data_IF_644933998981
#
_entry.id   IF_644933998981
#
_cell.length_a   1.000
_cell.length_b   1.000
_cell.length_c   1.000
_cell.angle_alpha   90.00
_cell.angle_beta   90.00
_cell.angle_gamma   90.00
#
_symmetry.space_group_name_H-M   'P 1'
#
loop_
_entity.id
_entity.type
_entity.pdbx_description
1 polymer ?
#
# COMPACT_ATOMS: atom_id res chain seq x y z
N UNK A 1 11.95 -37.78 -12.44
CA UNK A 1 12.38 -38.45 -11.19
C UNK A 1 13.45 -36.74 -10.89
N UNK A 2 13.31 -35.78 -10.40
CA UNK A 2 14.45 -34.76 -10.01
C UNK A 2 14.27 -33.82 -8.89
N UNK A 3 14.44 -34.11 -7.72
CA UNK A 3 13.99 -33.85 -6.39
C UNK A 3 15.55 -32.32 -6.40
N UNK A 4 15.01 -31.10 -6.22
CA UNK A 4 16.07 -30.15 -6.01
C UNK A 4 16.64 -30.43 -5.08
N UNK A 5 18.20 -30.43 -4.40
CA UNK A 5 18.63 -31.19 -3.50
C UNK A 5 18.89 -29.70 -2.36
N UNK A 6 18.67 -30.51 -1.32
CA UNK A 6 18.67 -29.90 -0.16
C UNK A 6 20.50 -29.09 0.23
N UNK A 7 20.66 -27.79 -0.07
CA UNK A 7 22.15 -27.40 0.06
C UNK A 7 22.36 -26.44 1.52
N UNK A 8 21.79 -26.33 2.53
CA UNK A 8 21.68 -25.51 3.53
C UNK A 8 23.66 -24.77 3.54
N UNK A 9 24.03 -23.99 3.59
CA UNK A 9 25.34 -23.68 4.04
C UNK A 9 25.65 -23.55 5.51
N UNK A 10 26.02 -23.81 6.04
CA UNK A 10 26.21 -24.01 7.39
C UNK A 10 27.02 -22.96 8.32
N UNK A 11 26.34 -21.52 8.03
CA UNK A 11 26.91 -20.72 9.08
C UNK A 11 25.63 -19.49 9.21
N UNK A 12 24.84 -19.91 10.46
CA UNK A 12 23.78 -19.99 10.36
C UNK A 12 23.58 -18.49 11.59
N UNK A 13 24.09 -16.96 11.25
CA UNK A 13 23.62 -16.04 12.21
C UNK A 13 22.59 -16.18 12.66
N UNK A 14 22.52 -15.54 14.33
CA UNK A 14 21.43 -15.13 15.26
C UNK A 14 20.26 -14.29 14.53
N UNK A 15 20.29 -14.12 13.50
CA UNK A 15 18.94 -13.11 12.60
C UNK A 15 18.10 -14.25 11.33
N UNK A 16 18.86 -15.30 11.24
CA UNK A 16 18.52 -16.17 10.72
C UNK A 16 17.83 -17.00 11.10
N UNK A 17 17.91 -17.10 12.94
CA UNK A 17 17.48 -18.38 14.03
C UNK A 17 15.78 -17.20 13.89
N UNK A 18 15.68 -16.34 14.76
CA UNK A 18 14.55 -15.45 14.97
C UNK A 18 13.42 -15.71 13.65
N UNK A 19 13.80 -15.26 12.59
CA UNK A 19 12.92 -15.24 11.31
C UNK A 19 12.55 -16.92 11.30
N UNK A 20 12.78 -17.51 11.40
CA UNK A 20 13.33 -19.08 10.77
C UNK A 20 12.11 -19.66 11.87
N UNK A 21 12.51 -19.30 13.08
CA UNK A 21 11.81 -19.43 14.19
C UNK A 21 9.65 -19.45 14.04
N UNK A 22 9.81 -18.06 13.59
CA UNK A 22 8.37 -17.47 13.47
C UNK A 22 8.14 -18.32 12.15
N UNK A 23 8.69 -18.45 10.92
CA UNK A 23 8.78 -19.05 9.79
C UNK A 23 8.08 -20.81 10.32
N UNK A 24 8.68 -20.87 10.99
CA UNK A 24 8.14 -22.31 11.31
C UNK A 24 6.82 -22.62 12.14
N UNK A 25 6.87 -21.55 12.94
CA UNK A 25 5.04 -21.12 14.11
C UNK A 25 4.43 -21.17 13.05
N UNK A 26 4.55 -20.25 11.97
CA UNK A 26 3.14 -19.91 10.99
C UNK A 26 3.23 -21.15 10.18
N UNK A 27 4.11 -21.80 9.61
CA UNK A 27 3.77 -22.87 8.64
C UNK A 27 2.73 -23.81 9.68
N UNK A 28 3.38 -24.11 10.96
CA UNK A 28 2.84 -24.91 11.60
C UNK A 28 1.02 -24.93 11.59
N UNK A 29 0.72 -23.31 11.87
CA UNK A 29 -0.34 -23.02 12.09
C UNK A 29 -0.92 -22.90 10.68
N UNK A 30 -0.44 -22.46 9.68
CA UNK A 30 -0.85 -22.46 8.13
C UNK A 30 -1.11 -23.66 7.17
N UNK A 31 -0.08 -24.54 7.55
CA UNK A 31 0.02 -26.25 7.12
C UNK A 31 0.29 -25.69 5.20
N UNK A 32 1.38 -24.85 5.00
CA UNK A 32 1.20 -24.81 3.76
C UNK A 32 2.23 -26.03 3.12
N UNK A 33 1.56 -26.05 1.64
CA UNK A 33 2.43 -27.53 1.36
C UNK A 33 4.11 -27.40 1.00
N UNK A 34 4.06 -26.04 0.92
CA UNK A 34 5.80 -25.76 0.18
C UNK A 34 6.28 -24.02 1.13
N UNK A 35 7.75 -24.54 1.00
CA UNK A 35 7.74 -22.53 1.96
C UNK A 35 9.04 -22.86 0.88
N UNK A 36 8.67 -21.25 0.39
CA UNK A 36 9.44 -20.41 -1.12
C UNK A 36 10.30 -19.34 0.33
N UNK A 37 11.44 -19.27 0.16
CA UNK A 37 12.42 -17.95 0.42
C UNK A 37 12.56 -17.29 -0.89
N UNK A 38 12.19 -15.80 -0.69
CA UNK A 38 12.14 -15.37 -1.86
C UNK A 38 13.49 -13.99 -1.89
N UNK A 39 14.20 -13.83 -3.13
CA UNK A 39 15.15 -13.64 -3.29
C UNK A 39 15.01 -12.17 -4.10
N UNK A 40 14.42 -11.14 -4.42
CA UNK A 40 13.80 -10.33 -4.77
C UNK A 40 14.71 -10.31 -6.40
N UNK A 41 15.08 -10.79 -7.35
CA UNK A 41 15.58 -10.88 -8.67
C UNK A 41 14.35 -11.10 -9.78
N UNK A 42 15.19 -10.35 -10.42
CA UNK A 42 14.45 -10.32 -11.72
C UNK A 42 13.61 -11.62 -12.08
N UNK A 43 14.80 -12.56 -12.00
CA UNK A 43 14.41 -14.10 -12.70
C UNK A 43 13.21 -14.59 -11.87
N UNK A 44 13.25 -14.41 -10.63
CA UNK A 44 12.22 -14.80 -9.37
C UNK A 44 11.31 -13.88 -10.21
N UNK A 45 10.76 -12.42 -10.05
CA UNK A 45 9.46 -11.59 -10.56
C UNK A 45 9.25 -12.07 -12.06
N UNK A 46 9.97 -12.76 -12.74
CA UNK A 46 9.54 -12.84 -14.00
C UNK A 46 8.57 -14.48 -14.13
N UNK A 47 9.17 -15.40 -13.07
CA UNK A 47 8.69 -16.47 -12.84
C UNK A 47 7.29 -16.62 -11.64
N UNK A 48 6.85 -15.35 -11.11
CA UNK A 48 6.01 -15.40 -10.24
C UNK A 48 4.57 -14.96 -11.32
N UNK A 49 5.38 -13.77 -12.18
CA UNK A 49 4.37 -13.10 -13.01
C UNK A 49 3.77 -14.31 -13.70
N UNK A 50 4.60 -15.29 -14.64
CA UNK A 50 4.35 -16.60 -15.34
C UNK A 50 3.15 -17.23 -14.41
N UNK A 51 3.51 -17.92 -13.69
CA UNK A 51 2.78 -18.64 -12.48
C UNK A 51 1.63 -18.01 -12.48
N UNK A 52 1.21 -16.95 -12.37
CA UNK A 52 -0.24 -15.83 -12.35
C UNK A 52 -0.78 -16.13 -13.30
N UNK A 53 -0.05 -15.87 -14.52
CA UNK A 53 -0.19 -15.89 -15.62
C UNK A 53 -0.98 -17.33 -16.30
N UNK A 54 -0.48 -18.45 -15.74
CA UNK A 54 -0.68 -19.64 -15.80
C UNK A 54 -1.88 -19.95 -14.46
N UNK A 55 -1.95 -19.49 -13.99
CA UNK A 55 -2.93 -19.82 -12.61
C UNK A 55 -4.04 -18.96 -13.20
N UNK A 56 -4.65 -19.73 -14.06
CA UNK A 56 -6.58 -19.12 -14.49
C UNK A 56 -6.04 -17.38 -15.37
N UNK A 57 -4.80 -16.91 -15.46
CA UNK A 57 -4.36 -15.85 -15.64
C UNK A 57 -5.32 -14.71 -14.83
N UNK A 58 -4.83 -14.83 -13.48
CA UNK A 58 -4.58 -13.82 -12.58
C UNK A 58 -4.13 -12.37 -13.20
N UNK A 59 -3.05 -12.74 -13.70
CA UNK A 59 -1.84 -11.47 -14.49
C UNK A 59 -1.89 -11.80 -15.65
N UNK A 60 -2.37 -10.78 -16.96
CA UNK A 60 -2.06 -10.69 -18.49
C UNK A 60 -1.00 -9.78 -18.61
N UNK A 61 -0.34 -10.33 -19.57
CA UNK A 61 0.91 -9.06 -19.75
C UNK A 61 -0.01 -8.34 -21.10
N UNK A 62 0.09 -7.04 -20.87
CA UNK A 62 0.12 -6.03 -21.18
C UNK A 62 0.76 -5.55 -22.69
N UNK A 63 0.66 -5.88 -23.80
CA UNK A 63 1.44 -6.09 -25.44
C UNK A 63 1.66 -4.51 -25.83
N UNK A 64 1.29 -3.61 -25.29
CA UNK A 64 1.38 -2.04 -25.96
C UNK A 64 2.96 -1.41 -25.29
N UNK A 65 3.08 -2.02 -23.79
CA UNK A 65 4.07 -1.72 -22.87
C UNK A 65 5.04 -2.67 -22.50
N UNK A 66 6.27 -2.09 -21.90
CA UNK A 66 7.32 -3.32 -21.60
C UNK A 66 7.01 -3.57 -19.88
N UNK A 67 6.99 -5.05 -19.77
CA UNK A 67 7.21 -5.72 -18.88
C UNK A 67 5.52 -4.83 -18.12
N UNK A 68 4.82 -4.48 -18.64
CA UNK A 68 3.40 -4.14 -17.76
C UNK A 68 2.64 -5.69 -17.81
N UNK A 69 1.29 -5.62 -16.60
CA UNK A 69 0.82 -6.37 -16.44
C UNK A 69 -0.53 -6.14 -15.33
N UNK A 70 -1.79 -6.63 -15.90
CA UNK A 70 -3.24 -6.57 -15.71
C UNK A 70 -3.12 -7.14 -14.83
N UNK A 71 -4.18 -7.12 -13.45
CA UNK A 71 -4.40 -8.01 -12.44
C UNK A 71 -6.05 -7.47 -12.29
N UNK A 72 -6.93 -8.47 -12.17
CA UNK A 72 -7.83 -8.22 -12.09
C UNK A 72 -8.75 -9.15 -10.75
N UNK A 73 -9.22 -7.92 -9.53
CA UNK A 73 -9.52 -8.56 -8.48
C UNK A 73 -11.47 -8.99 -8.50
N UNK A 74 -11.45 -9.70 -7.34
CA UNK A 74 -13.00 -10.44 -6.98
C UNK A 74 -13.72 -8.48 -6.70
N UNK A 75 -14.86 -8.11 -7.03
CA UNK A 75 -15.49 -6.87 -6.51
C UNK A 75 -15.49 -6.88 -5.17
N UNK A 76 -15.86 -7.81 -4.37
CA UNK A 76 -15.65 -8.01 -3.17
C UNK A 76 -14.49 -7.46 -2.52
N UNK A 77 -13.24 -7.67 -3.44
CA UNK A 77 -11.64 -7.71 -2.13
C UNK A 77 -11.00 -6.32 -3.48
N UNK A 78 -12.07 -5.34 -3.74
CA UNK A 78 -11.18 -4.04 -3.86
C UNK A 78 -10.67 -2.98 -3.59
N UNK A 79 -10.89 -3.03 -2.40
CA UNK A 79 -10.23 -1.76 -0.93
C UNK A 79 -10.53 -2.36 0.02
N UNK A 80 -9.53 -0.85 1.02
CA UNK A 80 -9.22 -0.94 2.14
C UNK A 80 -10.79 -1.48 2.95
N UNK A 81 -10.89 -2.20 3.76
CA UNK A 81 -12.50 -2.37 5.11
C UNK A 81 -11.97 -2.03 6.17
N UNK A 82 -11.96 -0.81 6.20
CA UNK A 82 -11.82 -0.21 7.33
C UNK A 82 -12.65 -0.40 8.64
N UNK A 83 -14.07 -0.86 8.49
CA UNK A 83 -15.04 -1.93 9.84
C UNK A 83 -13.85 -3.05 10.62
N UNK A 84 -13.26 -3.31 9.25
CA UNK A 84 -12.49 -5.05 9.33
C UNK A 84 -11.03 -5.08 10.00
N UNK A 85 -10.43 -3.40 10.28
CA UNK A 85 -9.33 -2.97 10.53
C UNK A 85 -8.97 -2.70 12.08
N UNK A 86 -8.47 -3.16 12.72
CA UNK A 86 -8.71 -3.77 14.02
C UNK A 86 -7.14 -3.23 15.00
N UNK A 87 -6.90 -2.80 15.46
CA UNK A 87 -5.16 -2.54 16.99
C UNK A 87 -6.33 -2.92 18.06
N UNK A 88 -5.31 -4.11 18.12
CA UNK A 88 -5.29 -4.74 19.95
C UNK A 88 -4.20 -4.55 20.97
N UNK A 89 -4.75 -3.93 21.70
CA UNK A 89 -3.81 -3.49 23.05
C UNK A 89 -4.55 -3.73 24.09
N UNK A 90 -3.72 -3.80 25.06
CA UNK A 90 -4.53 -4.51 26.61
C UNK A 90 -5.42 -3.29 26.75
N UNK A 91 -5.22 -1.98 26.83
CA UNK A 91 -6.12 -1.46 27.00
C UNK A 91 -6.93 -0.41 25.91
N UNK A 92 -7.69 -0.70 25.80
CA UNK A 92 -8.86 0.23 24.57
C UNK A 92 -8.00 1.76 24.34
N UNK A 93 -8.04 2.13 25.33
CA UNK A 93 -7.84 4.18 25.44
C UNK A 93 -6.35 4.21 24.97
N UNK A 94 -5.79 3.14 24.72
CA UNK A 94 -4.19 3.04 23.93
C UNK A 94 -4.47 3.13 22.45
N UNK A 95 -5.86 2.81 22.52
CA UNK A 95 -5.94 2.59 20.60
C UNK A 95 -6.54 3.85 20.62
N UNK A 96 -7.88 3.74 20.72
CA UNK A 96 -8.77 4.80 20.78
C UNK A 96 -9.52 5.53 21.93
N UNK A 97 -9.67 6.76 21.60
CA UNK A 97 -10.68 7.91 22.63
C UNK A 97 -12.01 7.25 23.07
N UNK A 98 -11.98 7.12 24.52
CA UNK A 98 -13.21 7.12 24.98
C UNK A 98 -14.34 8.33 24.37
N UNK A 99 -14.87 7.79 23.20
CA UNK A 99 -16.29 8.91 22.71
C UNK A 99 -17.34 9.59 24.06
N UNK A 100 -17.52 10.64 23.90
CA UNK A 100 -18.61 10.86 24.86
C UNK A 100 -19.71 9.82 25.10
N UNK A 101 -20.73 9.53 25.54
CA UNK A 101 -21.75 8.68 25.37
C UNK A 101 -23.08 9.42 24.52
N UNK A 102 -23.25 7.81 23.45
CA UNK A 102 -23.98 8.58 22.57
C UNK A 102 -23.29 8.54 21.30
N UNK A 103 -22.13 8.88 21.28
CA UNK A 103 -21.06 9.32 19.96
C UNK A 103 -20.07 7.74 19.48
N UNK A 104 -20.14 7.35 18.45
CA UNK A 104 -19.68 6.37 17.59
C UNK A 104 -18.42 7.06 17.23
N UNK A 105 -17.13 6.59 18.33
CA UNK A 105 -16.05 6.95 17.70
C UNK A 105 -15.89 6.44 15.91
N UNK A 106 -14.79 7.58 15.61
CA UNK A 106 -14.20 7.33 14.23
C UNK A 106 -12.41 7.17 13.66
N UNK A 107 -11.75 7.36 15.20
CA UNK A 107 -10.66 7.33 14.72
C UNK A 107 -10.12 5.90 15.02
N UNK A 108 -10.37 4.58 14.86
CA UNK A 108 -10.17 3.73 14.92
C UNK A 108 -10.92 2.43 15.60
N UNK A 109 -10.65 1.21 15.57
CA UNK A 109 -11.44 0.03 15.50
C UNK A 109 -10.35 -0.25 16.91
N UNK A 110 -10.94 -1.01 17.95
CA UNK A 110 -9.96 -1.60 18.94
C UNK A 110 -10.58 -3.12 19.35
N UNK A 111 -9.69 -3.90 19.27
CA UNK A 111 -10.49 -5.76 19.76
C UNK A 111 -9.42 -5.63 20.72
N UNK A 112 -10.20 -6.34 21.85
CA UNK A 112 -9.53 -7.19 22.41
C UNK A 112 -8.42 -8.47 22.27
N UNK A 113 -7.39 -8.07 23.27
CA UNK A 113 -6.53 -9.60 23.10
C UNK A 113 -7.25 -10.92 22.57
N UNK A 114 -8.07 -11.22 23.89
CA UNK A 114 -8.71 -12.20 23.85
C UNK A 114 -9.54 -12.88 22.14
N UNK A 115 -10.07 -11.50 22.32
CA UNK A 115 -11.24 -11.60 20.78
C UNK A 115 -10.14 -11.79 19.62
N UNK A 116 -9.46 -11.13 19.35
CA UNK A 116 -8.26 -11.26 18.81
C UNK A 116 -8.15 -12.56 18.60
N UNK A 117 -7.49 -13.13 19.50
CA UNK A 117 -7.14 -14.37 19.29
C UNK A 117 -8.25 -15.44 18.99
N UNK A 118 -9.13 -15.36 19.44
CA UNK A 118 -10.40 -15.93 18.87
C UNK A 118 -10.90 -15.88 17.23
N UNK A 119 -10.03 -14.60 17.14
CA UNK A 119 -10.44 -14.61 15.66
C UNK A 119 -9.08 -15.22 14.66
N UNK A 120 -8.08 -15.18 15.34
CA UNK A 120 -7.08 -15.52 14.62
C UNK A 120 -6.93 -16.92 14.21
N UNK A 121 -7.52 -17.90 15.64
CA UNK A 121 -7.89 -19.09 15.48
C UNK A 121 -8.63 -19.73 14.48
N UNK A 122 -9.85 -18.77 14.17
CA UNK A 122 -10.96 -19.16 13.47
C UNK A 122 -10.88 -19.18 12.14
N UNK A 123 -9.53 -18.59 11.55
CA UNK A 123 -8.77 -18.12 10.37
C UNK A 123 -7.47 -18.69 9.81
N UNK A 124 -6.72 -18.70 11.00
CA UNK A 124 -5.00 -19.12 10.16
C UNK A 124 -4.98 -20.60 10.10
N UNK A 125 -5.30 -21.48 11.10
CA UNK A 125 -5.46 -22.98 10.51
C UNK A 125 -5.88 -23.32 9.62
N UNK A 126 -4.62 -23.78 8.89
CA UNK A 126 -4.73 -24.70 7.77
C UNK A 126 -5.07 -23.81 6.78
N UNK A 127 -4.99 -22.43 6.52
CA UNK A 127 -5.49 -21.28 5.87
C UNK A 127 -4.81 -21.31 4.39
N UNK A 128 -3.02 -21.98 4.71
CA UNK A 128 -2.43 -22.01 3.64
C UNK A 128 -2.67 -23.56 3.03
N UNK A 129 -3.57 -24.54 3.03
CA UNK A 129 -3.48 -26.10 2.65
C UNK A 129 -3.53 -26.10 1.11
N UNK A 130 -2.39 -26.88 0.75
CA UNK A 130 -2.70 -26.32 -0.46
C UNK A 130 -1.75 -25.46 -1.75
N UNK A 131 -1.22 -24.56 -0.83
CA UNK A 131 -0.50 -23.29 -1.42
C UNK A 131 1.19 -23.28 -0.85
N UNK A 132 1.62 -22.88 -1.77
CA UNK A 132 2.86 -22.44 -1.01
C UNK A 132 2.66 -21.00 -0.01
N UNK A 133 3.98 -21.08 1.29
CA UNK A 133 4.00 -19.66 1.73
C UNK A 133 5.28 -18.89 1.46
N UNK A 134 5.28 -18.19 1.16
CA UNK A 134 6.47 -16.99 0.78
C UNK A 134 7.24 -15.95 1.97
N UNK A 135 7.92 -16.58 1.92
CA UNK A 135 8.53 -15.40 2.89
C UNK A 135 9.16 -14.54 1.82
N UNK A 136 9.33 -13.25 2.24
CA UNK A 136 9.47 -11.95 1.76
C UNK A 136 10.27 -10.72 2.71
N UNK A 137 11.60 -11.13 2.60
CA UNK A 137 12.93 -10.85 3.31
C UNK A 137 12.39 -9.53 3.04
N UNK A 138 11.93 -8.30 3.93
CA UNK A 138 12.24 -6.77 3.51
C UNK A 138 12.18 -6.63 5.09
N UNK A 139 12.57 -5.17 5.43
CA UNK A 139 12.48 -4.27 6.44
C UNK A 139 11.13 -4.67 7.34
N UNK A 140 10.48 -5.45 7.01
CA UNK A 140 9.04 -5.97 7.79
C UNK A 140 8.45 -7.35 7.77
N UNK A 141 9.28 -8.15 7.12
CA UNK A 141 9.13 -9.38 6.80
C UNK A 141 7.87 -10.44 7.05
N UNK A 142 6.88 -10.38 5.67
CA UNK A 142 5.46 -11.06 5.91
C UNK A 142 6.15 -12.55 5.27
N UNK A 143 4.81 -13.31 5.88
CA UNK A 143 4.37 -14.59 4.89
C UNK A 143 3.29 -14.61 4.64
N UNK A 144 3.26 -15.14 3.36
CA UNK A 144 1.95 -14.81 2.11
C UNK A 144 1.88 -16.21 1.30
N UNK A 145 0.66 -16.18 1.06
CA UNK A 145 0.17 -17.55 0.25
C UNK A 145 -0.16 -16.66 -1.05
N UNK A 146 0.27 -15.10 -1.68
CA UNK A 146 -0.01 -14.58 -2.63
C UNK A 146 1.04 -14.21 -3.52
N UNK A 147 1.05 -15.02 -4.67
CA UNK A 147 2.03 -14.39 -5.67
C UNK A 147 2.13 -13.00 -6.15
N UNK A 148 0.63 -12.72 -6.32
CA UNK A 148 0.58 -10.87 -6.21
C UNK A 148 1.69 -10.52 -5.28
N UNK A 149 1.45 -10.53 -3.89
CA UNK A 149 1.36 -9.77 -3.17
C UNK A 149 2.95 -9.95 -2.70
N UNK A 150 3.93 -10.88 -3.29
CA UNK A 150 5.25 -11.06 -3.77
C UNK A 150 5.71 -9.89 -5.13
N UNK A 151 5.07 -10.46 -5.72
CA UNK A 151 5.44 -9.03 -7.08
C UNK A 151 5.14 -8.02 -6.80
N UNK A 152 4.32 -7.59 -5.87
CA UNK A 152 3.51 -6.16 -5.60
C UNK A 152 4.58 -5.44 -4.69
N UNK A 153 4.77 -6.66 -3.38
CA UNK A 153 5.76 -6.01 -2.60
C UNK A 153 7.66 -5.97 -2.86
N UNK A 154 7.66 -6.63 -3.73
CA UNK A 154 9.05 -6.30 -4.55
C UNK A 154 9.06 -5.31 -5.03
N UNK A 155 7.98 -4.71 -5.78
CA UNK A 155 7.88 -3.28 -6.52
C UNK A 155 8.25 -2.24 -5.29
N UNK A 156 7.06 -2.52 -3.80
CA UNK A 156 6.81 -1.49 -3.28
C UNK A 156 7.60 -1.20 -2.05
N UNK A 157 8.75 -2.26 -2.05
CA UNK A 157 9.60 -2.49 -0.85
C UNK A 157 11.26 -2.67 -1.17
N UNK A 158 12.03 -2.54 -0.10
CA UNK A 158 13.12 -2.75 -0.98
C UNK A 158 13.16 -4.11 -0.07
N UNK A 159 13.37 -5.67 -0.73
CA UNK A 159 13.42 -6.98 -1.14
C UNK A 159 14.08 -7.45 -1.46
N UNK A 160 14.50 -9.06 -0.53
CA UNK A 160 15.70 -9.71 -1.04
C UNK A 160 16.65 -9.86 0.37
N UNK A 161 17.69 -10.67 0.10
CA UNK A 161 18.59 -10.86 0.65
C UNK A 161 19.16 -10.03 1.86
N UNK A 162 19.53 -8.83 1.03
CA UNK A 162 20.14 -7.25 1.09
C UNK A 162 19.22 -6.95 3.06
N UNK A 163 18.09 -7.54 2.39
CA UNK A 163 17.62 -7.13 3.80
C UNK A 163 17.11 -8.23 4.82
N UNK A 164 17.09 -9.59 4.52
CA UNK A 164 17.43 -10.40 5.44
C UNK A 164 18.12 -10.37 6.49
N UNK A 165 19.80 -10.11 5.55
CA UNK A 165 20.90 -10.02 6.34
C UNK A 165 21.36 -8.63 7.36
N UNK A 166 20.33 -7.46 7.18
CA UNK A 166 19.98 -6.16 7.80
C UNK A 166 19.16 -6.54 9.28
N UNK A 167 18.39 -7.46 9.14
CA UNK A 167 17.50 -8.36 10.59
C UNK A 167 18.40 -8.38 11.54
N UNK A 168 18.73 -7.58 12.52
CA UNK A 168 18.99 -8.04 14.21
C UNK A 168 18.47 -8.62 14.96
N UNK A 169 18.55 -9.77 15.36
CA UNK A 169 17.66 -10.81 16.22
C UNK A 169 16.16 -10.69 15.84
N UNK A 170 15.56 -10.28 17.34
CA UNK A 170 13.69 -9.85 17.13
C UNK A 170 13.38 -9.05 16.86
N UNK A 171 14.20 -7.66 16.54
CA UNK A 171 14.15 -6.47 16.16
C UNK A 171 13.89 -6.29 14.31
N UNK A 172 12.49 -6.75 14.06
CA UNK A 172 11.50 -6.70 12.99
C UNK A 172 10.47 -6.89 13.02
N UNK A 173 9.08 -6.19 12.54
CA UNK A 173 8.12 -6.42 12.26
C UNK A 173 7.41 -8.23 12.04
N UNK A 174 6.88 -8.00 12.44
CA UNK A 174 6.21 -9.85 12.46
C UNK A 174 5.17 -9.43 11.15
N UNK A 175 5.08 -10.64 10.05
CA UNK A 175 4.05 -9.69 9.60
C UNK A 175 3.18 -11.26 8.72
N UNK A 176 2.26 -11.56 8.71
CA UNK A 176 1.14 -12.72 8.32
C UNK A 176 0.30 -12.68 7.49
N UNK A 177 0.09 -12.73 6.12
CA UNK A 177 -1.26 -12.25 5.54
C UNK A 177 -1.69 -13.78 4.77
N UNK A 178 -2.42 -14.00 4.63
CA UNK A 178 -2.93 -15.08 3.73
C UNK A 178 -4.18 -14.79 3.20
N UNK A 179 -4.34 -15.17 1.66
CA UNK A 179 -5.59 -14.48 1.40
C UNK A 179 -7.00 -15.71 2.19
N UNK A 180 -6.75 -16.65 2.42
CA UNK A 180 -8.04 -17.03 3.63
C UNK A 180 -8.68 -18.36 2.69
N UNK A 181 -8.47 -18.98 1.97
CA UNK A 181 -8.66 -19.86 0.80
C UNK A 181 -7.88 -21.23 0.78
N UNK A 182 -8.41 -21.78 1.57
CA UNK A 182 -7.03 -23.14 1.33
C UNK A 182 -7.51 -23.63 -0.37
N UNK A 183 -6.98 -24.46 -1.11
CA UNK A 183 -7.61 -25.26 -2.29
C UNK A 183 -8.31 -26.07 -2.01
N UNK A 184 -8.45 -27.02 -1.12
CA UNK A 184 -9.38 -28.21 -0.58
C UNK A 184 -10.91 -27.36 -0.16
N UNK A 185 -10.92 -25.43 -0.31
CA UNK A 185 -12.33 -25.37 -0.05
C UNK A 185 -12.88 -24.64 -1.25
N UNK A 186 -11.78 -24.99 -2.03
CA UNK A 186 -12.28 -24.12 -3.73
C UNK A 186 -13.18 -25.40 -4.29
N UNK A 187 -14.48 -24.74 -4.04
CA UNK A 187 -15.71 -25.70 -5.05
C UNK A 187 -16.48 -25.30 -5.50
N UNK A 188 -16.09 -23.61 -6.37
CA UNK A 188 -16.61 -23.11 -7.11
C UNK A 188 -15.54 -22.23 -7.68
N UNK A 189 -15.52 -21.89 -9.06
CA UNK A 189 -14.72 -21.00 -9.80
C UNK A 189 -14.31 -19.84 -9.21
N UNK A 190 -13.42 -18.90 -8.95
CA UNK A 190 -13.30 -18.12 -8.54
C UNK A 190 -13.21 -16.92 -9.54
N UNK A 191 -14.17 -15.87 -9.12
CA UNK A 191 -14.35 -14.42 -9.70
C UNK A 191 -13.13 -13.50 -9.88
N UNK A 192 -12.87 -13.53 -11.21
CA UNK A 192 -11.69 -13.22 -11.89
C UNK A 192 -10.50 -14.13 -11.76
N UNK A 193 -10.49 -15.39 -11.29
CA UNK A 193 -9.41 -16.11 -10.94
C UNK A 193 -8.69 -15.66 -9.76
N UNK A 194 -9.44 -14.18 -8.74
CA UNK A 194 -8.98 -13.80 -7.69
C UNK A 194 -9.13 -14.83 -6.18
N UNK A 195 -8.36 -15.21 -5.47
CA UNK A 195 -8.57 -15.96 -4.33
C UNK A 195 -8.62 -14.88 -3.44
N UNK A 196 -9.67 -14.74 -2.49
CA UNK A 196 -10.03 -13.83 -1.20
C UNK A 196 -10.98 -14.58 -0.74
N UNK A 197 -11.20 -13.90 0.39
CA UNK A 197 -12.13 -14.76 1.62
C UNK A 197 -13.24 -13.35 2.32
N UNK A 198 -13.91 -13.09 1.45
CA UNK A 198 -14.76 -11.34 1.75
C UNK A 198 -15.24 -11.67 3.10
N UNK A 199 -15.89 -12.91 3.68
CA UNK A 199 -16.58 -12.66 4.59
C UNK A 199 -15.87 -12.92 5.99
N UNK A 200 -14.76 -13.34 5.91
CA UNK A 200 -13.81 -13.71 7.08
C UNK A 200 -12.85 -12.30 7.35
N UNK A 201 -12.83 -11.23 6.62
CA UNK A 201 -11.97 -10.43 6.68
C UNK A 201 -11.54 -9.90 7.45
N UNK A 202 -9.87 -9.51 8.03
CA UNK A 202 -9.72 -9.01 9.03
C UNK A 202 -8.05 -8.65 8.99
N UNK A 203 -7.75 -7.42 9.45
CA UNK A 203 -6.30 -6.73 9.04
C UNK A 203 -6.22 -6.64 10.69
N UNK A 204 -5.39 -7.49 11.20
CA UNK A 204 -4.93 -6.72 12.69
C UNK A 204 -4.02 -6.48 12.90
N UNK A 205 -3.31 -5.72 13.69
CA UNK A 205 -2.17 -5.07 14.52
C UNK A 205 -1.63 -4.85 15.64
N UNK A 206 -0.52 -5.58 16.00
CA UNK A 206 -0.43 -5.95 17.61
C UNK A 206 0.60 -5.57 18.07
N UNK A 207 0.86 -4.11 18.50
CA UNK A 207 2.04 -3.17 18.85
C UNK A 207 2.43 -4.47 19.28
N UNK A 208 2.09 -4.46 20.93
CA UNK A 208 2.98 -5.52 22.18
C UNK A 208 3.68 -6.43 21.37
N UNK A 209 3.45 -7.03 20.48
CA UNK A 209 4.14 -8.19 19.66
C UNK A 209 5.18 -7.75 18.17
N UNK A 210 5.03 -6.47 18.07
CA UNK A 210 5.33 -5.98 16.65
C UNK A 210 4.75 -6.85 15.29
N UNK A 211 3.37 -7.37 15.48
CA UNK A 211 3.11 -8.25 14.90
C UNK A 211 1.75 -7.46 14.15
N UNK A 212 1.79 -7.81 12.66
CA UNK A 212 0.72 -7.79 11.80
C UNK A 212 0.41 -9.03 11.08
N UNK A 213 -1.15 -8.89 11.39
CA UNK A 213 -2.00 -10.49 10.96
C UNK A 213 -2.88 -9.86 9.94
N UNK A 214 -2.81 -10.52 8.62
CA UNK A 214 -4.31 -9.92 7.45
C UNK A 214 -4.83 -11.17 6.87
N UNK A 215 -6.19 -11.17 6.64
CA UNK A 215 -6.24 -12.29 6.34
C UNK A 215 -7.71 -11.92 5.21
N UNK A 216 -8.06 -12.68 3.81
CA UNK A 216 -8.90 -12.70 3.82
C UNK A 216 -9.20 -12.32 2.37
N UNK A 217 -7.88 -10.91 1.82
CA UNK A 217 -7.86 -9.80 0.77
C UNK A 217 -6.67 -9.68 0.71
N UNK A 218 -6.42 -9.97 -0.94
CA UNK A 218 -5.07 -10.22 -1.41
C UNK A 218 -5.06 -8.51 -1.80
N UNK A 219 -6.08 -7.84 -1.67
CA UNK A 219 -6.14 -6.16 -2.60
C UNK A 219 -5.19 -5.24 -1.57
N UNK A 220 -4.39 -4.83 -2.47
CA UNK A 220 -3.41 -3.45 -1.62
C UNK A 220 -3.15 -3.36 -0.63
N UNK A 221 -3.81 -2.23 0.15
CA UNK A 221 -3.91 -2.01 1.48
C UNK A 221 -3.56 -2.89 2.66
N UNK A 222 -4.45 -3.98 2.19
CA UNK A 222 -4.65 -5.00 3.41
C UNK A 222 -3.96 -6.45 3.05
N UNK A 223 -2.86 -6.31 2.13
CA UNK A 223 -2.31 -7.68 1.77
C UNK A 223 -0.37 -7.00 1.44
N UNK A 224 -0.48 -5.70 1.10
CA UNK A 224 1.24 -5.02 1.21
C UNK A 224 0.95 -4.88 2.48
N UNK A 225 1.30 -5.41 3.79
CA UNK A 225 1.88 -4.95 4.90
C UNK A 225 2.76 -3.98 5.36
N UNK A 226 3.63 -3.60 4.46
CA UNK A 226 5.14 -2.78 4.74
C UNK A 226 4.18 -1.23 4.45
N UNK A 227 3.03 -1.02 3.46
CA UNK A 227 2.48 0.10 3.27
C UNK A 227 1.86 0.54 4.18
N UNK A 228 1.25 -0.19 5.43
CA UNK A 228 -0.04 0.17 6.25
C UNK A 228 0.51 0.67 7.16
N UNK A 229 1.69 2.23 7.43
CA UNK A 229 1.95 3.01 8.83
C UNK A 229 1.96 4.10 8.08
N UNK A 230 2.04 4.76 9.02
CA UNK A 230 1.35 6.49 9.11
C UNK A 230 2.03 7.52 8.31
N UNK A 231 1.38 8.17 7.41
CA UNK A 231 0.98 8.69 5.83
C UNK A 231 2.38 10.17 5.97
N UNK A 232 3.21 10.29 6.25
CA UNK A 232 3.18 11.54 5.62
C UNK A 232 4.17 11.88 4.40
N UNK A 233 3.98 13.10 3.64
CA UNK A 233 4.96 12.72 2.07
C UNK A 233 5.78 14.20 1.87
N UNK A 234 6.54 14.21 1.29
CA UNK A 234 7.19 15.33 0.67
C UNK A 234 7.61 15.26 -0.72
N UNK A 235 7.20 16.79 -0.83
CA UNK A 235 7.04 17.00 -2.12
C UNK A 235 8.23 18.35 -2.47
N UNK A 236 9.03 18.12 -3.42
CA UNK A 236 10.36 19.20 -3.35
C UNK A 236 9.80 20.67 -4.30
N UNK A 237 10.04 21.66 -3.83
CA UNK A 237 9.53 23.21 -4.40
C UNK A 237 11.00 23.41 -4.76
N UNK A 238 11.50 23.51 -5.92
CA UNK A 238 13.07 24.33 -6.23
C UNK A 238 12.42 25.56 -7.38
N UNK A 239 13.38 26.66 -6.60
CA UNK A 239 13.31 28.05 -6.81
C UNK A 239 14.04 28.56 -6.31
N UNK A 240 15.69 28.86 -7.26
CA UNK A 240 16.72 29.72 -6.81
C UNK A 240 17.57 28.66 -5.70
N UNK A 241 16.87 28.27 -4.47
CA UNK A 241 17.41 27.58 -3.57
C UNK A 241 16.65 26.34 -3.17
N UNK A 242 17.00 24.99 -2.98
CA UNK A 242 16.72 23.82 -2.64
C UNK A 242 15.41 23.83 -1.63
N UNK A 243 14.11 23.87 -1.36
CA UNK A 243 13.22 23.21 -0.12
C UNK A 243 12.65 22.08 -0.46
N UNK A 244 12.26 21.05 0.60
CA UNK A 244 11.81 20.14 1.01
C UNK A 244 10.76 20.29 1.74
N UNK A 245 9.54 19.95 1.11
CA UNK A 245 8.27 20.36 2.01
C UNK A 245 7.09 19.11 2.33
N UNK A 246 7.00 18.59 3.02
CA UNK A 246 6.07 17.94 3.53
C UNK A 246 4.61 18.48 3.10
N UNK A 247 3.66 17.43 2.84
CA UNK A 247 2.25 17.58 3.16
C UNK A 247 1.15 16.21 3.52
N UNK A 248 0.19 16.90 3.88
CA UNK A 248 -1.02 16.13 4.10
C UNK A 248 -2.16 15.96 3.92
N UNK A 249 -2.58 15.03 2.94
CA UNK A 249 -4.06 15.15 2.38
C UNK A 249 -4.68 13.76 2.57
N UNK A 250 -5.97 13.78 2.67
CA UNK A 250 -6.58 12.44 2.19
C UNK A 250 -6.24 11.49 0.94
N UNK A 251 -6.87 10.13 1.08
CA UNK A 251 -6.61 9.09 0.12
C UNK A 251 -7.73 9.97 -0.93
N UNK A 252 -6.82 9.87 -2.31
CA UNK A 252 -7.26 10.46 -3.39
C UNK A 252 -7.46 11.85 -3.82
N UNK A 253 -6.86 12.72 -2.66
CA UNK A 253 -6.81 14.12 -2.71
C UNK A 253 -5.31 15.36 -3.48
N UNK A 254 -5.23 14.03 -4.16
CA UNK A 254 -3.83 15.16 -4.62
C UNK A 254 -2.49 14.87 -4.74
N UNK A 255 -2.15 13.61 -3.61
CA UNK A 255 -1.03 13.58 -3.32
C UNK A 255 0.54 13.07 -4.49
N UNK A 256 -0.08 12.19 -5.22
CA UNK A 256 1.02 11.67 -6.10
C UNK A 256 1.14 12.33 -7.22
N UNK A 257 -0.03 13.57 -7.59
CA UNK A 257 0.14 14.97 -8.55
C UNK A 257 0.69 15.83 -8.06
N UNK A 258 0.62 16.34 -6.64
CA UNK A 258 1.56 17.19 -6.10
C UNK A 258 3.22 16.73 -6.20
N UNK A 259 3.27 16.14 -5.70
CA UNK A 259 4.76 15.09 -5.26
C UNK A 259 5.58 14.89 -6.77
N UNK A 260 4.91 14.40 -8.06
CA UNK A 260 5.09 14.74 -9.00
C UNK A 260 4.67 16.05 -10.34
N UNK A 261 4.60 16.73 -9.51
CA UNK A 261 4.45 17.95 -10.61
C UNK A 261 4.99 18.96 -11.31
N UNK A 262 4.33 18.63 -12.74
CA UNK A 262 5.04 19.34 -13.55
C UNK A 262 4.90 21.29 -13.50
N UNK A 263 5.64 21.54 -12.46
CA UNK A 263 5.40 23.20 -12.67
C UNK A 263 5.08 24.15 -13.88
N UNK A 264 3.92 24.77 -14.04
CA UNK A 264 3.63 25.50 -15.18
C UNK A 264 4.46 27.10 -15.16
N UNK A 265 4.63 27.43 -13.90
CA UNK A 265 6.24 28.62 -13.65
C UNK A 265 7.19 28.20 -13.98
N UNK A 266 7.54 29.62 -14.89
CA UNK A 266 9.48 29.18 -15.48
C UNK A 266 9.95 29.09 -14.46
N UNK A 267 11.16 28.39 -14.37
CA UNK A 267 12.22 28.60 -13.56
C UNK A 267 12.10 27.91 -11.92
N UNK A 268 10.57 27.52 -12.13
CA UNK A 268 10.60 26.02 -10.52
C UNK A 268 10.24 24.92 -11.60
N UNK A 269 11.21 23.85 -10.60
CA UNK A 269 11.25 22.69 -10.86
C UNK A 269 10.78 21.78 -9.55
N UNK A 270 9.87 20.58 -9.78
CA UNK A 270 9.71 19.80 -8.48
C UNK A 270 10.28 18.68 -8.65
N UNK A 271 10.39 17.76 -7.48
CA UNK A 271 11.46 16.70 -7.52
C UNK A 271 10.46 15.97 -6.87
N UNK A 272 9.96 14.42 -6.91
CA UNK A 272 9.67 13.33 -6.26
C UNK A 272 10.58 12.97 -4.92
N UNK A 273 10.68 13.32 -3.52
CA UNK A 273 11.30 12.11 -2.94
C UNK A 273 10.16 10.76 -2.38
N UNK A 274 8.96 11.04 -2.56
CA UNK A 274 7.92 10.23 -2.29
C UNK A 274 6.25 10.73 -2.33
N UNK A 275 5.58 9.92 -2.80
CA UNK A 275 3.80 10.24 -2.44
C UNK A 275 2.76 9.91 -1.30
N UNK A 276 3.71 8.98 -0.25
CA UNK A 276 2.34 8.22 0.44
C UNK A 276 3.27 8.37 1.98
N UNK A 277 4.51 7.79 2.44
CA UNK A 277 4.64 7.49 3.81
C UNK A 277 6.15 8.38 3.36
N UNK A 278 6.27 8.90 4.84
CA UNK A 278 7.75 9.65 5.48
C UNK A 278 7.46 9.47 6.89
N UNK A 279 8.95 8.96 6.98
CA UNK A 279 8.92 8.60 8.34
C UNK A 279 10.05 9.50 8.77
N UNK A 280 9.39 10.86 9.45
CA UNK A 280 10.37 11.58 9.91
C UNK A 280 11.10 11.50 11.82
N UNK A 281 12.33 12.14 11.89
CA UNK A 281 12.77 12.43 12.94
C UNK A 281 13.63 13.61 13.22
N UNK A 282 13.66 14.65 14.05
CA UNK A 282 14.36 15.10 14.72
C UNK A 282 15.77 14.70 14.58
N UNK A 283 17.25 15.45 13.49
CA UNK A 283 18.41 14.48 13.31
C UNK A 283 19.09 15.32 14.72
N UNK A 284 20.29 15.33 15.24
CA UNK A 284 21.12 15.48 16.28
C UNK A 284 21.36 17.07 16.11
N UNK A 285 21.56 17.77 14.80
CA UNK A 285 21.73 19.20 14.68
C UNK A 285 20.62 19.90 15.04
N UNK A 286 19.17 18.95 15.34
CA UNK A 286 17.64 19.73 15.21
C UNK A 286 17.13 19.97 14.30
N UNK A 287 17.60 19.83 12.74
CA UNK A 287 16.38 19.41 11.29
C UNK A 287 15.44 18.10 12.14
N UNK A 288 14.63 18.71 11.06
CA UNK A 288 13.33 17.50 11.44
C UNK A 288 13.80 17.29 9.51
N UNK A 289 14.44 15.86 9.70
CA UNK A 289 14.87 15.08 8.76
C UNK A 289 13.81 13.77 8.52
N UNK A 290 13.67 13.85 7.26
CA UNK A 290 12.85 12.89 6.48
C UNK A 290 13.41 11.83 6.04
N UNK A 291 12.43 10.53 5.88
CA UNK A 291 13.06 9.25 4.98
C UNK A 291 11.88 8.79 4.37
N UNK A 292 12.21 8.08 3.33
CA UNK A 292 10.97 7.54 2.48
C UNK A 292 11.00 5.61 2.47
N UNK A 293 10.21 5.29 3.37
CA UNK A 293 10.61 3.84 3.70
C UNK A 293 9.77 3.15 2.59
N UNK A 294 8.77 3.60 1.45
CA UNK A 294 8.76 2.77 0.36
C UNK A 294 9.71 2.61 -0.73
N UNK A 295 9.73 1.53 -2.00
CA UNK A 295 10.75 1.43 -3.02
C UNK A 295 9.75 1.87 -3.95
N UNK A 296 8.20 1.60 -4.36
CA UNK A 296 7.67 2.45 -5.28
C UNK A 296 6.58 3.08 -5.25
N UNK A 297 6.02 3.34 -6.23
CA UNK A 297 4.61 4.57 -6.10
C UNK A 297 2.96 2.73 -6.21
N UNK A 298 2.68 3.61 -5.17
CA UNK A 298 1.02 2.28 -5.53
C UNK A 298 -0.38 3.94 -5.71
N UNK A 299 -0.63 3.86 -6.62
CA UNK A 299 -1.12 5.35 -7.15
C UNK A 299 -2.13 4.63 -7.41
N UNK A 300 -3.13 5.79 -7.11
CA UNK A 300 -4.68 6.06 -7.95
C UNK A 300 -4.35 6.05 -9.24
N UNK A 301 -4.80 4.99 -9.52
CA UNK A 301 -4.98 5.42 -11.56
C UNK A 301 -6.18 6.65 -12.12
N UNK A 302 -7.41 6.49 -11.58
CA UNK A 302 -8.18 7.25 -12.20
C UNK A 302 -8.09 9.13 -12.12
N UNK A 303 -8.49 9.75 -13.20
CA UNK A 303 -7.95 10.71 -13.24
C UNK A 303 -6.25 11.14 -13.87
N UNK A 304 -5.57 10.28 -13.60
CA UNK A 304 -4.34 10.03 -14.52
C UNK A 304 -3.92 10.50 -15.66
N UNK A 305 -3.61 11.40 -16.45
CA UNK A 305 -3.02 11.38 -17.95
C UNK A 305 -2.00 12.04 -18.17
N UNK A 306 -1.83 12.74 -19.21
CA UNK A 306 -0.25 13.37 -19.66
C UNK A 306 -0.87 14.86 -19.39
N UNK A 307 -2.04 15.42 -18.95
CA UNK A 307 -2.24 16.91 -18.76
C UNK A 307 -2.25 16.84 -16.70
N UNK A 308 -2.82 15.82 -16.32
CA UNK A 308 -2.42 15.87 -15.00
C UNK A 308 -1.49 15.47 -14.03
N UNK A 309 -0.55 14.48 -15.15
CA UNK A 309 0.47 14.14 -14.31
C UNK A 309 1.37 13.40 -15.28
N UNK A 310 2.19 14.04 -16.38
CA UNK A 310 2.87 13.78 -16.96
C UNK A 310 4.12 12.50 -16.37
N UNK A 311 4.59 12.69 -15.91
CA UNK A 311 5.59 12.18 -14.57
C UNK A 311 5.13 10.53 -14.42
N UNK A 312 4.45 10.52 -13.73
CA UNK A 312 2.93 9.36 -13.53
C UNK A 312 3.05 8.53 -14.71
N UNK A 313 2.88 9.19 -16.01
CA UNK A 313 2.08 8.69 -17.34
C UNK A 313 3.71 7.88 -17.88
N UNK A 314 4.92 9.04 -17.89
CA UNK A 314 6.49 8.08 -17.91
C UNK A 314 6.51 6.60 -17.56
N UNK A 315 6.11 7.20 -15.96
CA UNK A 315 6.83 6.07 -15.05
C UNK A 315 6.15 5.35 -15.36
N UNK A 316 4.81 4.88 -15.36
CA UNK A 316 4.24 3.75 -15.32
C UNK A 316 4.11 2.96 -16.67
N UNK A 317 5.09 3.14 -17.85
CA UNK A 317 5.09 2.53 -19.17
C UNK A 317 5.92 1.39 -19.04
N UNK A 318 6.84 0.91 -17.95
CA UNK A 318 7.28 -0.15 -17.79
C UNK A 318 7.15 -0.92 -16.64
N UNK A 319 7.28 -2.00 -16.56
CA UNK A 319 8.03 -2.76 -15.66
C UNK A 319 6.83 -2.58 -14.01
N UNK A 320 5.77 -2.12 -14.79
CA UNK A 320 4.32 -1.70 -13.61
C UNK A 320 3.51 -2.74 -13.68
N UNK A 321 2.87 -3.01 -12.36
CA UNK A 321 1.41 -4.04 -12.43
C UNK A 321 0.42 -3.20 -12.18
N UNK A 322 -0.62 -2.90 -13.05
CA UNK A 322 -2.37 -2.14 -13.21
C UNK A 322 -2.50 -3.74 -12.66
N UNK A 323 -4.07 -2.98 -11.33
CA UNK A 323 -5.00 -3.55 -10.81
C UNK A 323 -6.28 -2.90 -11.03
N UNK A 324 -7.16 -3.65 -11.64
CA UNK A 324 -8.72 -3.49 -11.48
C UNK A 324 -9.07 -2.37 -12.74
N UNK A 325 -7.81 -1.95 -13.73
CA UNK A 325 -8.15 -0.77 -15.02
C UNK A 325 -8.77 -1.31 -16.05
N UNK A 326 -9.31 -0.67 -16.96
CA UNK A 326 -9.79 -0.75 -18.20
C UNK A 326 -8.74 -1.24 -19.02
N UNK A 327 -8.64 -2.29 -20.27
CA UNK A 327 -7.70 -2.64 -21.27
C UNK A 327 -8.37 -2.13 -22.39
N UNK A 328 -7.25 -1.63 -23.15
CA UNK A 328 -7.45 -1.43 -24.70
C UNK A 328 -7.37 -2.33 -25.70
N UNK A 329 -7.96 -2.41 -26.75
CA UNK A 329 -8.21 -3.36 -27.45
C UNK A 329 -6.77 -3.70 -28.48
N UNK A 330 -5.87 -2.44 -28.38
CA UNK A 330 -4.59 -3.01 -28.75
C UNK A 330 -3.34 -3.16 -27.25
N UNK A 331 -3.88 -3.65 -26.27
CA UNK A 331 -3.18 -4.16 -25.64
C UNK A 331 -2.57 -3.12 -24.47
N UNK A 332 -3.44 -1.80 -24.23
CA UNK A 332 -2.83 -0.78 -23.65
C UNK A 332 -4.11 -0.79 -22.62
N UNK A 333 -3.68 0.13 -21.55
CA UNK A 333 -4.53 0.76 -20.54
C UNK A 333 -5.13 1.58 -20.49
N UNK A 334 -6.58 1.53 -20.06
CA UNK A 334 -7.85 2.99 -19.89
C UNK A 334 -7.78 3.22 -18.38
N UNK A 335 -7.03 4.44 -17.86
CA UNK A 335 -6.80 4.85 -16.40
C UNK A 335 -8.55 5.60 -15.86
N UNK A 336 -9.03 5.93 -17.00
CA UNK A 336 -10.09 7.24 -16.62
C UNK A 336 -9.86 8.32 -16.74
N UNK A 337 -11.38 8.91 -16.83
CA UNK A 337 -11.47 10.57 -16.84
C UNK A 337 -11.63 10.99 -14.87
N UNK A 338 -11.63 12.25 -14.37
CA UNK A 338 -11.96 12.67 -13.41
C UNK A 338 -13.61 12.50 -13.18
N UNK A 339 -14.07 12.28 -12.68
CA UNK A 339 -15.42 11.57 -12.25
C UNK A 339 -15.64 10.30 -11.20
N UNK A 340 -16.70 10.42 -10.72
CA UNK A 340 -16.78 8.74 -9.65
C UNK A 340 -17.54 7.89 -10.45
N UNK A 341 -17.19 7.72 -11.88
CA UNK A 341 -17.64 6.42 -12.36
C UNK A 341 -16.17 5.14 -12.13
N UNK A 342 -17.04 3.97 -11.79
CA UNK A 342 -16.01 3.06 -11.61
C UNK A 342 -16.33 2.14 -13.52
N UNK A 343 -14.75 1.74 -13.42
CA UNK A 343 -14.57 0.97 -15.31
C UNK A 343 -15.66 -0.51 -14.75
N UNK A 344 -16.79 -0.64 -15.82
CA UNK A 344 -17.30 -1.75 -16.04
C UNK A 344 -16.09 -2.86 -16.60
N UNK A 345 -16.23 -3.30 -16.01
CA UNK A 345 -15.62 -4.93 -17.04
C UNK A 345 -16.27 -5.07 -18.11
N UNK A 346 -16.39 -4.42 -19.16
CA UNK A 346 -16.73 -4.34 -20.50
C UNK A 346 -15.72 -4.95 -21.09
N UNK A 347 -15.69 -5.94 -22.45
CA UNK A 347 -14.67 -6.51 -23.14
C UNK A 347 -14.38 -5.51 -24.00
N UNK A 348 -13.18 -5.66 -24.75
CA UNK A 348 -12.68 -4.72 -25.34
C UNK A 348 -13.60 -3.88 -25.78
N UNK A 349 -13.93 -2.54 -26.03
CA UNK A 349 -14.06 -1.98 -26.27
C UNK A 349 -12.95 -1.71 -27.63
N UNK A 350 -13.42 -1.72 -28.77
CA UNK A 350 -12.82 -1.33 -30.49
C UNK A 350 -13.26 0.38 -30.42
N UNK A 351 -12.00 0.78 -29.51
CA UNK A 351 -11.83 1.77 -29.45
C UNK A 351 -10.82 2.10 -30.56
N UNK A 352 -10.74 2.81 -31.24
CA UNK A 352 -9.81 3.11 -32.53
C UNK A 352 -8.45 3.70 -31.67
N UNK A 353 -7.25 3.19 -32.19
CA UNK A 353 -6.30 3.32 -31.70
C UNK A 353 -5.84 5.59 -31.29
N UNK A 354 -5.32 5.84 -30.47
CA UNK A 354 -5.42 6.99 -29.88
C UNK A 354 -5.38 7.56 -28.20
N UNK A 355 -4.73 7.67 -27.87
CA UNK A 355 -4.28 8.17 -27.11
C UNK A 355 -4.76 8.11 -25.39
N UNK A 356 -4.45 7.64 -24.31
CA UNK A 356 -5.08 7.52 -23.04
C UNK A 356 -6.16 8.93 -23.03
N UNK A 357 -7.60 8.99 -23.09
CA UNK A 357 -8.30 10.29 -23.14
C UNK A 357 -8.47 10.20 -21.49
N UNK A 358 -8.61 11.25 -20.84
CA UNK A 358 -9.26 11.49 -19.51
C UNK A 358 -10.55 12.08 -20.15
N UNK A 359 -11.56 11.22 -19.61
CA UNK A 359 -13.36 11.41 -19.39
C UNK A 359 -14.28 10.40 -19.96
N UNK A 360 -13.57 9.21 -20.42
CA UNK A 360 -14.70 8.23 -20.82
C UNK A 360 -15.53 8.03 -18.68
N UNK A 361 -16.76 8.55 -18.84
CA UNK A 361 -17.57 8.39 -18.42
C UNK A 361 -18.47 6.80 -18.71
N UNK A 362 -18.47 5.83 -18.30
CA UNK A 362 -19.16 4.49 -18.48
C UNK A 362 -20.19 4.40 -17.20
N UNK A 363 -21.46 3.75 -17.77
CA UNK A 363 -22.57 3.78 -17.00
C UNK A 363 -22.55 2.65 -15.48
N UNK A 364 -23.49 3.34 -14.74
CA UNK A 364 -22.94 3.61 -13.28
C UNK A 364 -24.40 2.28 -13.08
N UNK A 365 -24.00 0.74 -12.95
CA UNK A 365 -24.65 -0.14 -12.17
C UNK A 365 -23.70 -1.27 -11.83
N UNK A 366 -22.64 -0.84 -11.11
CA UNK A 366 -21.88 -1.54 -10.17
C UNK A 366 -21.24 -0.91 -9.44
N UNK A 367 -20.63 -1.04 -8.24
CA UNK A 367 -19.76 -0.25 -7.33
C UNK A 367 -18.63 0.06 -7.88
N UNK A 368 -18.02 1.20 -7.48
CA UNK A 368 -16.53 1.61 -8.08
C UNK A 368 -15.46 0.74 -7.89
N UNK A 369 -14.88 -0.51 -9.21
CA UNK A 369 -13.84 -1.06 -9.05
C UNK A 369 -12.64 0.38 -8.87
N UNK A 370 -12.20 -0.13 -7.48
CA UNK A 370 -10.93 0.61 -7.09
C UNK A 370 -9.90 0.52 -8.37
N UNK A 371 -8.84 0.98 -8.87
CA UNK A 371 -8.04 0.79 -9.43
C UNK A 371 -6.74 1.41 -9.13
N UNK A 372 -5.39 0.79 -9.45
CA UNK A 372 -4.29 0.81 -8.69
C UNK A 372 -3.18 0.94 -9.79
N UNK A 373 -2.25 1.35 -10.22
CA UNK A 373 -0.91 1.57 -10.42
C UNK A 373 0.27 0.98 -9.57
N UNK A 374 1.01 0.21 -9.10
CA UNK A 374 2.43 -0.36 -8.74
C UNK A 374 3.05 -0.14 -9.57
N UNK A 375 4.22 1.11 -9.51
CA UNK A 375 5.18 1.60 -10.64
C UNK A 375 6.83 1.12 -9.77
N UNK A 376 7.63 0.94 -10.18
CA UNK A 376 9.07 1.29 -9.64
C UNK A 376 9.66 2.53 -9.41
N UNK A 377 10.19 2.68 -8.58
CA UNK A 377 10.24 4.74 -8.33
C UNK A 377 11.53 5.08 -8.79
N UNK A 378 13.44 4.06 -8.60
CA UNK A 378 14.29 5.12 -8.53
C UNK A 378 14.23 5.57 -10.19
N UNK A 379 14.29 4.07 -11.15
CA UNK A 379 15.03 4.09 -12.48
C UNK A 379 14.06 4.65 -13.10
N UNK A 380 12.51 5.05 -13.02
CA UNK A 380 11.13 4.87 -14.07
C UNK A 380 10.53 6.57 -13.66
N UNK A 381 10.68 6.91 -12.11
CA UNK A 381 9.92 8.35 -12.44
C UNK A 381 10.91 9.33 -12.96
N UNK A 382 10.69 10.57 -13.51
CA UNK A 382 11.57 11.26 -13.99
C UNK A 382 11.43 12.62 -13.46
N UNK A 383 11.33 12.75 -12.57
CA UNK A 383 11.13 13.84 -11.44
C UNK A 383 11.69 13.43 -10.45
N UNK A 384 12.34 12.09 -10.07
CA UNK A 384 12.89 11.98 -8.98
C UNK A 384 14.28 12.72 -8.46
N UNK A 385 13.84 12.75 -7.07
CA UNK A 385 15.16 13.01 -6.38
C UNK A 385 15.77 12.12 -6.17
N UNK A 386 17.24 12.07 -6.20
CA UNK A 386 18.30 10.82 -6.28
C UNK A 386 19.02 11.12 -4.78
N UNK A 387 19.10 12.64 -4.37
CA UNK A 387 20.07 12.68 -3.37
C UNK A 387 19.13 12.04 -1.97
N UNK A 388 17.71 12.41 -2.27
CA UNK A 388 16.79 12.08 -0.69
C UNK A 388 16.22 10.41 -0.79
N UNK A 389 17.18 9.77 -1.56
CA UNK A 389 16.61 8.32 -1.49
C UNK A 389 17.71 7.92 -0.48
N UNK A 390 18.64 7.90 -0.17
CA UNK A 390 19.66 7.53 0.46
C UNK A 390 20.29 8.10 1.94
N UNK A 391 19.80 9.40 2.07
CA UNK A 391 19.96 10.37 3.29
C UNK A 391 18.57 11.18 3.39
N UNK A 392 18.48 11.35 4.73
CA UNK A 392 17.07 11.76 5.07
C UNK A 392 17.32 13.53 4.69
N UNK A 393 16.22 13.74 4.32
CA UNK A 393 15.77 15.61 3.81
C UNK A 393 15.64 16.32 4.75
N UNK A 394 16.17 17.77 4.95
CA UNK A 394 15.72 18.88 6.09
C UNK A 394 13.90 18.92 5.58
N UNK A 395 13.03 19.06 6.33
CA UNK A 395 11.51 19.40 6.05
C UNK A 395 11.63 20.55 6.22
N UNK A 396 11.32 22.22 5.41
CA UNK A 396 11.40 22.96 5.97
C UNK A 396 9.83 23.89 5.73
N UNK A 397 8.50 23.35 5.64
CA UNK A 397 7.09 23.17 5.53
C UNK A 397 6.50 22.10 5.44
N UNK A 398 5.19 22.08 6.28
CA UNK A 398 4.21 20.75 5.99
C UNK A 398 3.03 21.46 5.64
N UNK A 399 2.23 20.79 4.72
CA UNK A 399 1.04 21.18 4.17
C UNK A 399 -0.10 20.87 4.77
N UNK A 400 -0.88 21.07 4.77
CA UNK A 400 -2.27 20.19 5.07
C UNK A 400 -3.76 20.49 4.16
N UNK A 401 -4.53 19.72 3.88
CA UNK A 401 -5.48 20.32 2.89
C UNK A 401 -6.33 18.82 2.68
N UNK A 402 -7.27 19.50 1.75
CA UNK A 402 -8.31 18.40 1.89
C UNK A 402 -9.05 18.59 0.10
N UNK A 403 -10.53 18.25 0.48
CA UNK A 403 -11.68 19.09 -0.89
C UNK A 403 -12.68 19.71 0.37
N UNK A 404 -12.83 20.51 0.55
CA UNK A 404 -13.84 21.12 1.34
C UNK A 404 -14.49 21.50 -0.44
N UNK A 405 -16.06 21.97 0.11
CA UNK A 405 -16.58 22.31 -1.27
C UNK A 405 -16.45 23.93 -1.49
N UNK A 406 -16.80 24.41 -0.01
CA UNK A 406 -17.08 25.85 0.14
C UNK A 406 -16.50 26.09 1.29
N UNK A 407 -16.20 27.21 1.45
CA UNK A 407 -15.36 28.51 2.91
C UNK A 407 -14.26 28.42 3.09
N UNK A 408 -13.14 27.45 2.84
CA UNK A 408 -11.36 26.98 3.02
C UNK A 408 -11.16 28.15 1.66
N UNK A 409 -10.04 29.59 2.53
CA UNK A 409 -9.30 30.02 1.23
C UNK A 409 -8.47 28.72 0.17
N UNK A 410 -7.96 29.71 -0.43
CA UNK A 410 -6.75 28.42 -1.21
C UNK A 410 -5.72 27.82 -0.78
N UNK A 411 -5.31 29.11 0.51
CA UNK A 411 -3.72 28.62 1.04
C UNK A 411 -3.84 29.83 2.15
N UNK A 412 -3.49 29.21 3.14
CA UNK A 412 -3.35 29.95 4.61
C UNK A 412 -1.78 29.31 5.74
N UNK A 413 -1.33 30.42 6.28
CA UNK A 413 -0.59 29.73 6.91
C UNK A 413 -1.09 29.56 8.60
N UNK A 414 0.02 29.00 9.20
CA UNK A 414 -0.49 28.67 11.07
C UNK A 414 0.24 29.91 11.34
N UNK A 415 -0.08 30.56 12.28
CA UNK A 415 0.14 31.32 13.38
C UNK A 415 1.30 31.15 14.50
N UNK A 416 1.16 29.81 14.46
CA UNK A 416 2.58 29.33 15.75
C UNK A 416 2.42 27.19 15.26
N UNK A 417 3.43 26.89 15.83
CA UNK A 417 2.79 25.64 15.86
C UNK A 417 2.00 24.98 16.17
N UNK A 418 1.49 25.64 17.10
CA UNK A 418 0.22 24.64 18.22
C UNK A 418 -1.20 24.81 17.20
N UNK A 419 -1.16 26.50 16.46
CA UNK A 419 -2.08 26.70 15.91
C UNK A 419 -1.92 25.80 14.57
N UNK A 420 -0.99 25.13 14.00
CA UNK A 420 -0.11 24.34 12.81
C UNK A 420 -1.11 22.93 13.38
N UNK A 421 -0.78 22.27 14.39
CA UNK A 421 -1.55 21.20 15.24
C UNK A 421 -3.05 21.15 15.07
N UNK A 422 -3.49 22.21 15.37
CA UNK A 422 -5.04 22.56 15.53
C UNK A 422 -5.63 22.34 14.15
N UNK A 423 -4.88 22.98 12.83
CA UNK A 423 -5.65 22.95 11.92
C UNK A 423 -5.28 21.79 10.99
N UNK A 424 -4.09 20.77 11.33
CA UNK A 424 -4.46 19.39 11.28
C UNK A 424 -5.36 18.90 11.70
N UNK A 425 -5.12 19.02 13.14
CA UNK A 425 -6.54 18.16 13.99
C UNK A 425 -8.23 18.17 13.22
N UNK A 426 -7.74 19.97 12.73
CA UNK A 426 -9.40 20.30 11.63
C UNK A 426 -9.73 19.64 10.53
N UNK A 427 -9.01 18.79 9.80
CA UNK A 427 -8.76 18.59 8.53
C UNK A 427 -10.32 18.18 8.85
N UNK A 428 -11.24 18.13 7.25
CA UNK A 428 -12.09 17.90 6.96
C UNK A 428 -11.84 17.58 4.83
N UNK A 429 -12.60 16.72 4.84
CA UNK A 429 -12.79 16.56 3.22
C UNK A 429 -14.04 15.36 2.73
N UNK A 430 -14.38 16.41 2.04
CA UNK A 430 -15.32 15.03 0.82
C UNK A 430 -14.69 13.70 1.28
N UNK A 431 -15.64 12.71 1.76
CA UNK A 431 -15.23 11.21 1.42
C UNK A 431 -15.08 10.71 -0.24
N UNK A 432 -13.96 10.25 -0.26
CA UNK A 432 -13.42 10.11 -1.80
C UNK A 432 -13.47 8.09 -2.02
N UNK A 433 -13.23 7.79 -3.14
CA UNK A 433 -13.61 6.38 -3.59
C UNK A 433 -12.63 5.81 -2.93
N UNK A 434 -11.88 6.05 -1.93
CA UNK A 434 -10.59 5.38 -1.25
C UNK A 434 -10.86 4.36 -0.35
N UNK A 435 -11.83 4.75 0.30
CA UNK A 435 -12.62 3.99 1.57
C UNK A 435 -13.52 3.49 1.41
N UNK A 436 -14.64 2.59 2.36
CA UNK A 436 -15.80 1.98 1.78
C UNK A 436 -17.36 3.00 1.69
N UNK A 437 -16.97 4.18 2.16
CA UNK A 437 -17.76 5.31 2.24
C UNK A 437 -18.00 5.94 1.38
N UNK A 438 -19.51 6.34 0.86
CA UNK A 438 -20.68 6.20 -0.50
C UNK A 438 -20.96 7.96 -0.14
N UNK A 439 -20.73 8.37 -1.68
CA UNK A 439 -21.70 9.49 -1.74
C UNK A 439 -20.55 11.09 -1.36
N UNK A 440 -20.48 12.34 -1.64
CA UNK A 440 -19.93 13.51 -1.00
C UNK A 440 -20.70 13.65 0.23
N UNK A 441 -20.50 13.25 1.47
CA UNK A 441 -19.82 13.42 2.62
C UNK A 441 -19.23 14.23 3.05
N UNK A 442 -19.03 15.09 3.84
CA UNK A 442 -17.75 15.77 4.39
C UNK A 442 -17.67 14.90 5.87
N UNK A 443 -16.53 14.63 5.77
CA UNK A 443 -15.93 13.72 6.82
C UNK A 443 -14.69 14.37 7.37
N UNK A 444 -14.60 14.29 8.68
CA UNK A 444 -13.28 14.92 9.62
C UNK A 444 -12.28 13.64 9.45
N UNK A 445 -11.26 14.13 8.59
CA UNK A 445 -9.83 13.04 8.61
C UNK A 445 -8.59 14.48 9.36
N UNK A 446 -8.57 13.94 10.74
CA UNK A 446 -7.51 14.66 11.22
C UNK A 446 -5.87 14.30 11.44
N UNK A 447 -5.62 15.18 10.40
CA UNK A 447 -3.63 14.77 9.92
C UNK A 447 -3.17 14.74 11.68
N UNK A 448 -2.03 13.40 11.12
CA UNK A 448 -1.65 12.91 10.28
C UNK A 448 -2.36 11.72 9.85
N UNK A 449 -3.17 10.90 10.91
CA UNK A 449 -3.47 9.95 10.99
C UNK A 449 -5.02 9.73 11.32
N UNK A 450 -5.49 10.12 10.91
CA UNK A 450 -7.45 9.23 10.89
C UNK A 450 -7.63 8.69 9.33
N UNK A 451 -8.26 7.38 10.06
CA UNK A 451 -9.01 6.16 8.98
C UNK A 451 -7.78 5.92 7.93
N UNK A 452 -6.85 5.77 7.96
CA UNK A 452 -5.73 5.17 7.03
C UNK A 452 -4.61 4.57 7.75
N UNK A 453 -4.11 4.63 8.59
CA UNK A 453 -2.93 4.06 8.87
C UNK A 453 -3.04 3.30 10.53
N UNK A 454 -2.52 2.14 10.99
CA UNK A 454 -2.50 2.19 11.82
C UNK A 454 -1.01 2.30 12.78
N UNK A 455 -1.27 3.37 13.93
CA UNK A 455 -0.12 3.72 14.68
C UNK A 455 0.33 2.32 15.20
N UNK A 456 1.36 2.11 14.35
CA UNK A 456 2.45 1.66 15.12
C UNK A 456 3.31 2.36 16.27
N UNK A 457 2.98 2.67 17.37
CA UNK A 457 3.52 3.28 18.53
C UNK A 457 4.94 2.71 17.96
N UNK A 458 6.27 2.89 17.73
CA UNK A 458 7.96 2.91 18.07
C UNK A 458 7.66 3.59 19.61
N UNK A 459 7.21 2.14 20.20
CA UNK A 459 7.76 2.36 22.05
C UNK A 459 9.16 2.84 22.00
N UNK A 460 9.40 4.40 21.96
CA UNK A 460 11.33 4.51 22.68
C UNK A 460 11.16 3.88 23.98
N UNK A 461 11.96 2.50 23.98
CA UNK A 461 12.37 2.39 24.70
C UNK A 461 13.35 3.07 25.44
N UNK A 462 12.85 4.06 26.49
CA UNK A 462 14.15 4.72 27.39
C UNK A 462 14.84 3.59 27.91
N UNK A 463 15.71 2.64 27.83
CA UNK A 463 17.14 2.42 28.54
C UNK A 463 18.33 2.68 28.57
N UNK A 464 19.28 3.14 28.79
CA UNK A 464 20.64 3.61 29.22
C UNK A 464 20.68 5.41 28.32
#
# INVERSE_FOLDING_TARGET
SARPSRRANNSIGPTAVAVRNYVKEKANLCQPDDIYLCDGSEEENKRFLEIMRRAGGIAKPLRKMDNCWLVRTDPADVARVESKTVISTADKRQTVPIPKEGVKGQLGNWMSPSDLQAALQDRFPGCMAGRAMYIIPFSMGPLTDSPYVVASMRIMTRMGRSALDAIQGDNYVKCLHSVGLPLKDISKPLVQNWPCNPSKILISHIPDRNEIASFGSGYGGNSLLGKNTCSFWASLIRAANKKYVAAAFPSACGKTNLAMLQPTLPGYKVECVGDDIAWMKFDADGSFARYQPEAGFFGVAPGTCSHTNPNAMRTIQSNTIFTNVGETGDGGVLLGGPGEGGFAWTPPLASPAGEARCGLRTAATRPPIRTRVSAPRPSQCPSMDRLGESRGVPISAVIFGGRPPAGVPLVFEANSWQHGVFIGASMRSEATAAASTRGKVIMHDPSPCARSSATTLLTTSTTG
#
